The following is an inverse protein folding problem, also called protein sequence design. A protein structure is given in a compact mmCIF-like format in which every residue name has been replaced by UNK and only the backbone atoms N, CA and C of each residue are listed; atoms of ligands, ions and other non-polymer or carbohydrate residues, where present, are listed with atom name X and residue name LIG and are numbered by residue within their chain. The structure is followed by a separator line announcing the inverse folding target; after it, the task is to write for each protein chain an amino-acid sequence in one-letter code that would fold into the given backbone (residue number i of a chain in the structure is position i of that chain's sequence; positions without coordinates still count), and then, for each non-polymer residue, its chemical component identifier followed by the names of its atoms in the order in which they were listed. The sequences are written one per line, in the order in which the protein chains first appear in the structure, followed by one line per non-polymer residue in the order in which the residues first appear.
data_IF_346034870274
#
_entry.id   IF_346034870274
#
_cell.length_a   1.000
_cell.length_b   1.000
_cell.length_c   1.000
_cell.angle_alpha   90.00
_cell.angle_beta   90.00
_cell.angle_gamma   90.00
#
_symmetry.space_group_name_H-M   'P 1'
#
loop_
_entity.id
_entity.type
_entity.pdbx_description
1 polymer ?
#
# COMPACT_ATOMS: atom_id res chain seq x y z
N UNK A 1 -16.27 8.54 0.95
CA UNK A 1 -15.14 7.89 2.03
C UNK A 1 -13.79 7.81 1.81
N UNK A 2 -13.12 7.64 0.48
CA UNK A 2 -12.27 8.12 0.14
C UNK A 2 -11.71 9.67 -0.74
N UNK A 3 -12.58 10.09 -0.97
CA UNK A 3 -12.76 11.34 -1.61
C UNK A 3 -12.70 12.62 -0.66
N UNK A 4 -12.84 12.18 0.74
CA UNK A 4 -12.68 13.27 2.08
C UNK A 4 -10.99 13.03 2.55
N UNK A 5 -10.41 12.69 1.93
CA UNK A 5 -8.91 12.38 2.51
C UNK A 5 -8.03 13.52 1.40
N UNK A 6 -7.59 14.57 3.02
CA UNK A 6 -6.94 15.76 2.21
C UNK A 6 -5.13 14.68 2.01
N UNK A 7 -5.07 14.56 0.32
CA UNK A 7 -4.00 13.81 -0.10
C UNK A 7 -2.90 14.83 -0.44
N UNK A 8 -2.76 16.19 0.24
CA UNK A 8 -1.63 17.09 0.12
C UNK A 8 -0.69 16.83 1.13
N UNK A 9 -1.58 16.41 2.53
CA UNK A 9 -0.66 16.28 3.61
C UNK A 9 -0.30 14.95 3.11
N UNK A 10 1.38 15.12 4.16
CA UNK A 10 1.72 13.53 4.34
C UNK A 10 0.98 12.59 4.71
N UNK A 11 0.24 12.99 5.95
CA UNK A 11 -0.65 11.74 6.44
C UNK A 11 -1.97 11.41 5.51
N UNK A 12 -2.45 12.43 4.91
CA UNK A 12 -3.51 12.13 3.82
C UNK A 12 -3.14 11.13 2.97
N UNK A 13 -2.06 11.89 2.17
CA UNK A 13 -1.63 10.95 1.24
C UNK A 13 -1.16 9.46 1.26
N UNK A 14 -0.85 9.37 2.72
CA UNK A 14 -0.13 7.88 3.38
C UNK A 14 -1.74 7.09 3.54
N UNK A 15 -2.87 7.71 4.31
CA UNK A 15 -4.16 7.00 4.33
C UNK A 15 -4.81 6.96 3.55
N UNK A 16 -4.62 7.79 2.33
CA UNK A 16 -5.61 7.24 0.72
C UNK A 16 -4.55 6.12 0.29
N UNK A 17 -3.42 6.04 0.37
CA UNK A 17 -3.04 4.73 -0.32
C UNK A 17 -3.08 3.37 0.53
N UNK A 18 -2.60 3.69 1.44
CA UNK A 18 -3.68 2.40 2.43
C UNK A 18 -5.09 1.69 2.53
N UNK A 19 -5.68 3.21 2.37
CA UNK A 19 -7.38 2.77 2.22
C UNK A 19 -7.78 1.95 0.54
N UNK A 20 -6.88 2.93 -0.29
CA UNK A 20 -6.86 2.12 -1.74
C UNK A 20 -6.52 0.83 -2.14
N UNK A 21 -5.80 0.21 -0.99
CA UNK A 21 -4.90 -1.07 -1.24
C UNK A 21 -5.82 -1.69 -0.75
N UNK A 22 -6.46 -1.42 1.09
CA UNK A 22 -7.53 -2.24 1.54
C UNK A 22 -8.85 -2.45 0.77
N UNK A 23 -9.19 -1.44 -0.30
CA UNK A 23 -10.60 -1.65 -0.79
C UNK A 23 -10.24 -2.40 -1.83
N UNK A 24 -8.99 -2.59 -2.46
CA UNK A 24 -8.42 -3.57 -3.89
C UNK A 24 -8.34 -5.17 -3.23
N UNK A 25 -7.76 -4.98 -1.88
CA UNK A 25 -7.49 -6.74 -1.67
C UNK A 25 -8.00 -7.37 -0.71
N UNK A 26 -9.39 -5.89 0.05
CA UNK A 26 -9.82 -7.06 0.94
C UNK A 26 -9.04 -6.98 2.05
N UNK A 27 -8.05 -6.87 2.16
CA UNK A 27 -7.10 -6.83 3.27
C UNK A 27 -7.04 -6.12 4.78
N UNK A 28 -6.83 -6.75 5.68
CA UNK A 28 -7.18 -6.35 7.42
C UNK A 28 -6.30 -5.23 7.78
N UNK A 29 -6.58 -4.24 8.38
CA UNK A 29 -5.76 -3.20 9.13
C UNK A 29 -4.31 -3.58 9.04
N UNK A 30 -4.46 -4.71 9.91
CA UNK A 30 -3.14 -5.14 10.83
C UNK A 30 -2.77 -5.46 9.60
N UNK A 31 -2.63 -6.40 8.30
CA UNK A 31 -2.23 -7.07 7.34
C UNK A 31 -1.43 -5.65 6.50
N UNK A 32 -2.39 -4.32 6.56
CA UNK A 32 -1.83 -3.48 5.95
C UNK A 32 -0.82 -2.63 6.45
N UNK A 33 -1.30 -2.40 7.80
CA UNK A 33 0.13 -1.88 8.54
C UNK A 33 1.38 -2.34 8.95
N UNK A 34 1.65 -3.91 8.88
CA UNK A 34 2.80 -4.69 9.07
C UNK A 34 3.85 -4.78 7.36
N UNK A 35 2.52 -4.56 6.70
CA UNK A 35 2.84 -4.80 4.68
C UNK A 35 4.49 -4.02 5.11
N UNK A 36 5.76 -4.23 4.47
CA UNK A 36 6.86 -3.70 4.44
C UNK A 36 6.93 -3.73 2.40
N UNK A 37 7.81 -3.02 2.02
CA UNK A 37 8.29 -2.46 0.54
C UNK A 37 8.60 -4.00 0.09
N UNK A 38 8.86 -4.40 0.61
CA UNK A 38 9.52 -5.84 -0.16
C UNK A 38 8.20 -7.03 -0.06
N UNK A 39 7.08 -6.84 0.14
CA UNK A 39 5.96 -7.41 0.02
C UNK A 39 4.76 -6.86 -0.99
N UNK A 40 5.54 -6.01 -1.69
CA UNK A 40 4.92 -4.97 -2.82
C UNK A 40 5.55 -5.37 -3.98
N UNK A 41 5.27 -5.61 -5.28
CA UNK A 41 5.63 -5.97 -6.56
C UNK A 41 5.16 -4.62 -7.05
N UNK A 42 5.51 -3.73 -7.55
CA UNK A 42 4.87 -2.44 -8.37
C UNK A 42 5.29 -2.52 -9.98
N UNK A 43 5.90 -3.55 -10.26
CA UNK A 43 6.10 -3.55 -11.70
C UNK A 43 4.73 -4.91 -12.25
N UNK A 44 4.43 -5.04 -13.21
CA UNK A 44 3.15 -5.71 -13.55
C UNK A 44 3.80 -7.29 -13.94
N UNK A 45 3.20 -8.22 -13.33
CA UNK A 45 1.97 -8.41 -12.85
C UNK A 45 1.59 -7.71 -11.46
N UNK A 46 0.82 -6.89 -11.03
CA UNK A 46 1.11 -6.29 -9.76
C UNK A 46 0.26 -7.45 -8.89
N UNK A 47 1.24 -7.34 -7.42
CA UNK A 47 0.57 -8.17 -6.50
C UNK A 47 1.25 -7.55 -5.27
N UNK A 48 0.69 -7.91 -4.20
CA UNK A 48 1.32 -7.53 -2.90
C UNK A 48 1.01 -9.30 -2.39
N UNK A 49 1.93 -9.27 -1.37
CA UNK A 49 2.05 -10.53 -0.71
C UNK A 49 1.58 -10.13 1.12
N UNK A 50 0.45 -10.57 1.13
CA UNK A 50 0.15 -10.60 3.03
C UNK A 50 0.76 -12.10 3.37
N UNK A 51 1.10 -11.70 4.55
CA UNK A 51 1.40 -13.19 5.28
C UNK A 51 0.14 -12.95 6.69
N UNK A 52 -0.24 -14.08 6.96
CA UNK A 52 -1.61 -14.13 7.61
C UNK A 52 -0.82 -15.34 8.65
N UNK A 53 -1.92 -16.29 9.64
CA UNK A 53 -2.01 -16.72 11.09
C UNK A 53 -1.41 -18.20 10.04
N UNK A 54 -0.07 -18.45 10.79
CA UNK A 54 0.46 -20.00 10.40
C UNK A 54 1.66 -20.05 9.61
N UNK A 55 2.18 -18.90 9.07
CA UNK A 55 3.05 -18.10 7.87
C UNK A 55 2.12 -18.55 6.81
N UNK A 56 0.84 -18.50 6.42
CA UNK A 56 0.05 -18.76 5.46
C UNK A 56 0.36 -17.46 4.20
N UNK A 57 1.20 -17.79 3.45
CA UNK A 57 1.28 -16.63 2.23
C UNK A 57 0.04 -16.41 1.57
N UNK A 58 -0.73 -15.41 1.42
CA UNK A 58 -1.46 -14.91 -0.06
C UNK A 58 -0.54 -13.71 -0.56
N UNK A 59 -1.24 -14.15 -2.00
CA UNK A 59 -0.38 -13.16 -3.21
C UNK A 59 -2.09 -12.61 -3.53
N UNK A 60 -1.95 -11.47 -3.61
CA UNK A 60 -3.00 -10.10 -3.95
C UNK A 60 -2.63 -9.62 -5.31
N UNK A 61 -3.43 -9.92 -6.26
CA UNK A 61 -2.91 -8.79 -7.19
C UNK A 61 -3.63 -7.28 -6.69
N UNK A 62 -2.73 -6.20 -7.86
CA UNK A 62 -3.74 -5.22 -7.40
C UNK A 62 -3.16 -4.53 -8.21
N UNK A 63 -4.70 -3.50 -8.70
CA UNK A 63 -4.69 -2.80 -9.95
C UNK A 63 -3.69 -1.29 -10.55
N UNK A 64 -3.14 -1.68 -11.39
CA UNK A 64 -2.25 -0.59 -11.76
C UNK A 64 -2.13 1.03 -10.80
N UNK A 65 -3.31 1.82 -10.85
CA UNK A 65 -3.34 2.68 -10.10
C UNK A 65 -3.28 2.58 -8.30
N UNK A 66 -3.65 1.35 -7.86
CA UNK A 66 -2.96 1.49 -6.57
C UNK A 66 -1.64 1.07 -6.27
N UNK A 67 -1.04 0.11 -7.13
CA UNK A 67 0.13 -0.23 -7.12
C UNK A 67 0.99 1.20 -7.42
N UNK A 68 0.57 2.42 -8.45
CA UNK A 68 1.18 4.10 -8.72
C UNK A 68 1.13 4.56 -7.04
N UNK A 69 0.11 4.45 -6.36
CA UNK A 69 -0.47 5.18 -5.74
C UNK A 69 0.79 4.57 -4.22
N UNK A 70 1.15 3.32 -4.56
CA UNK A 70 2.49 2.89 -3.33
C UNK A 70 3.53 3.62 -4.01
N UNK A 71 3.80 3.65 -4.62
CA UNK A 71 5.33 3.70 -5.68
C UNK A 71 5.74 5.19 -5.18
N UNK A 72 4.53 5.69 -5.19
CA UNK A 72 4.49 7.82 -4.57
C UNK A 72 4.55 7.31 -3.62
N UNK A 73 4.31 7.22 -2.68
CA UNK A 73 4.30 6.85 -0.82
C UNK A 73 5.71 6.43 -0.60
N UNK A 74 6.09 5.20 -1.69
CA UNK A 74 7.32 4.77 -1.12
C UNK A 74 8.65 5.64 -1.68
N UNK A 75 8.92 6.10 -2.78
CA UNK A 75 9.35 7.51 -2.75
C UNK A 75 8.90 8.51 -2.39
N UNK A 76 8.46 8.85 -1.86
CA UNK A 76 7.82 10.24 -0.72
C UNK A 76 8.66 10.21 0.77
N UNK A 77 8.63 8.68 1.04
CA UNK A 77 8.90 8.44 2.32
C UNK A 77 10.92 8.01 2.45
N UNK A 78 11.27 7.81 1.44
CA UNK A 78 12.80 7.37 1.32
C UNK A 78 13.13 9.10 0.76
N UNK A 79 12.99 9.87 0.27
CA UNK A 79 13.27 11.17 0.44
C UNK A 79 13.13 11.96 1.06
N UNK A 80 12.32 11.82 2.40
CA UNK A 80 11.91 12.24 3.73
C UNK A 80 13.34 11.97 4.50
N UNK A 81 14.01 10.83 4.24
CA UNK A 81 14.99 10.27 4.96
C UNK A 81 16.02 10.36 4.95
N UNK A 82 16.35 11.07 3.72
CA UNK A 82 18.13 11.58 3.10
C UNK A 82 17.90 13.39 3.83
N UNK A 83 17.12 13.72 4.07
CA UNK A 83 16.78 14.79 4.45
C UNK A 83 16.97 14.75 6.18
#
# INVERSE_FOLDING_TARGET
MLAGIDRKTPAGSRDHAKFSLMFNTGARVQEVIDLRVRDVRLEPPHQVRFTGKGDKIRLCPIWPRTAQLLKELIQKQTNAKIR
#
